data_IF_527676348589
#
_entry.id   IF_527676348589
#
_cell.length_a   1.000
_cell.length_b   1.000
_cell.length_c   1.000
_cell.angle_alpha   90.00
_cell.angle_beta   90.00
_cell.angle_gamma   90.00
#
_symmetry.space_group_name_H-M   'P 1'
#
loop_
_entity.id
_entity.type
_entity.pdbx_description
1 polymer ?
#
# COMPACT_ATOMS: atom_id res chain seq x y z
N UNK A 1 -28.67 -8.20 -18.96
CA UNK A 1 -27.47 -8.64 -18.03
C UNK A 1 -27.91 -9.10 -17.07
N UNK A 2 -27.14 -9.84 -16.92
CA UNK A 2 -27.11 -10.56 -15.19
C UNK A 2 -26.22 -10.86 -14.43
N UNK A 3 -26.58 -10.80 -13.13
CA UNK A 3 -25.16 -11.19 -12.39
C UNK A 3 -24.05 -11.58 -12.57
N UNK A 4 -24.33 -12.82 -13.24
CA UNK A 4 -23.10 -13.54 -13.35
C UNK A 4 -22.05 -13.02 -14.29
N UNK A 5 -22.96 -12.65 -15.83
CA UNK A 5 -22.19 -11.86 -16.49
C UNK A 5 -21.60 -10.48 -16.17
N UNK A 6 -22.27 -9.92 -15.17
CA UNK A 6 -21.45 -9.12 -14.36
C UNK A 6 -19.96 -9.29 -13.79
N UNK A 7 -19.89 -10.34 -12.69
CA UNK A 7 -19.04 -11.50 -12.32
C UNK A 7 -17.92 -11.72 -12.87
N UNK A 8 -18.33 -12.58 -13.93
CA UNK A 8 -17.78 -12.75 -15.30
C UNK A 8 -16.55 -11.84 -15.51
N UNK A 9 -17.48 -10.66 -16.07
CA UNK A 9 -16.70 -9.47 -16.38
C UNK A 9 -15.47 -8.32 -15.64
N UNK A 10 -16.29 -8.46 -14.11
CA UNK A 10 -15.16 -8.20 -13.66
C UNK A 10 -13.95 -8.52 -13.28
N UNK A 11 -14.31 -10.35 -13.10
CA UNK A 11 -12.71 -10.65 -12.95
C UNK A 11 -11.64 -11.47 -14.42
N UNK A 12 -12.41 -11.07 -15.57
CA UNK A 12 -11.84 -11.10 -16.49
C UNK A 12 -10.91 -9.57 -16.79
N UNK A 13 -11.60 -8.37 -16.12
CA UNK A 13 -10.92 -7.26 -16.44
C UNK A 13 -9.76 -7.35 -15.17
N UNK A 14 -10.18 -7.67 -13.93
CA UNK A 14 -9.13 -7.83 -12.99
C UNK A 14 -7.82 -8.65 -13.37
N UNK A 15 -8.04 -9.92 -13.95
CA UNK A 15 -7.04 -10.71 -14.36
C UNK A 15 -6.37 -10.48 -15.59
N UNK A 16 -6.81 -9.69 -16.25
CA UNK A 16 -6.35 -9.59 -17.54
C UNK A 16 -6.20 -10.58 -18.38
N UNK A 17 -6.94 -11.49 -18.09
CA UNK A 17 -6.94 -13.15 -19.05
C UNK A 17 -8.42 -13.55 -18.29
N UNK A 18 -9.13 -14.25 -19.46
CA UNK A 18 -9.77 -15.11 -19.30
C UNK A 18 -9.83 -16.59 -18.84
N UNK A 19 -8.30 -16.62 -19.14
CA UNK A 19 -7.84 -18.30 -18.33
C UNK A 19 -7.91 -18.26 -17.03
N UNK A 20 -7.53 -17.20 -16.50
CA UNK A 20 -7.31 -16.40 -14.87
C UNK A 20 -8.55 -17.04 -14.49
N UNK A 21 -9.54 -15.91 -14.69
CA UNK A 21 -10.94 -15.56 -14.67
C UNK A 21 -11.87 -17.00 -14.38
N UNK A 22 -11.47 -17.91 -15.52
CA UNK A 22 -12.14 -19.13 -15.40
C UNK A 22 -11.61 -20.07 -14.08
N UNK A 23 -10.48 -19.93 -13.88
CA UNK A 23 -10.24 -20.25 -12.45
C UNK A 23 -10.41 -19.96 -11.41
N UNK A 24 -10.47 -18.64 -11.03
CA UNK A 24 -11.24 -17.82 -10.29
C UNK A 24 -12.49 -18.30 -9.53
N UNK A 25 -13.74 -18.28 -11.28
CA UNK A 25 -14.79 -18.90 -11.05
C UNK A 25 -15.08 -19.85 -11.23
N UNK A 26 -14.51 -20.44 -11.07
CA UNK A 26 -14.33 -22.59 -11.48
C UNK A 26 -15.25 -22.53 -12.62
N UNK A 27 -15.11 -21.77 -13.75
CA UNK A 27 -16.17 -22.03 -14.86
C UNK A 27 -14.73 -22.83 -16.31
N UNK A 28 -15.19 -22.88 -17.43
CA UNK A 28 -14.94 -23.54 -18.46
C UNK A 28 -13.93 -21.89 -19.37
N UNK A 29 -12.99 -21.71 -19.79
CA UNK A 29 -12.38 -20.37 -20.41
C UNK A 29 -13.97 -20.61 -21.31
N UNK A 30 -14.44 -21.52 -22.73
CA UNK A 30 -15.63 -21.30 -23.36
C UNK A 30 -16.82 -20.69 -22.66
N UNK A 31 -16.74 -21.29 -21.47
CA UNK A 31 -18.39 -20.46 -20.78
C UNK A 31 -17.64 -19.09 -20.37
N UNK A 32 -16.84 -18.03 -20.04
CA UNK A 32 -16.46 -16.90 -19.14
C UNK A 32 -16.53 -15.76 -20.73
N UNK A 33 -16.32 -16.48 -22.18
CA UNK A 33 -15.85 -15.99 -22.93
C UNK A 33 -17.50 -16.05 -23.70
N UNK A 34 -18.39 -17.12 -23.95
CA UNK A 34 -19.98 -16.90 -23.88
C UNK A 34 -20.26 -15.58 -22.82
N UNK A 35 -20.46 -15.35 -21.74
CA UNK A 35 -20.91 -14.58 -20.67
C UNK A 35 -20.37 -13.02 -21.40
N UNK A 36 -19.36 -13.25 -21.68
CA UNK A 36 -18.85 -12.10 -22.32
C UNK A 36 -19.52 -11.35 -23.57
N UNK A 37 -19.01 -12.51 -23.94
CA UNK A 37 -20.35 -12.33 -25.72
C UNK A 37 -21.42 -11.77 -26.09
N UNK A 38 -22.67 -12.53 -24.47
CA UNK A 38 -23.51 -12.59 -24.51
C UNK A 38 -23.75 -11.02 -23.99
N UNK A 39 -23.12 -10.63 -22.87
CA UNK A 39 -23.09 -9.11 -22.08
C UNK A 39 -22.83 -8.18 -23.59
N UNK A 40 -21.97 -8.56 -24.18
CA UNK A 40 -21.89 -7.12 -25.05
C UNK A 40 -22.51 -7.33 -26.37
N UNK A 41 -23.38 -8.41 -26.64
CA UNK A 41 -24.56 -8.49 -27.37
C UNK A 41 -25.62 -7.85 -26.91
N UNK A 42 -26.11 -8.26 -25.94
CA UNK A 42 -27.18 -7.68 -25.16
C UNK A 42 -27.17 -6.01 -24.76
N UNK A 43 -25.78 -5.61 -24.71
CA UNK A 43 -25.37 -3.46 -24.75
C UNK A 43 -25.49 -3.22 -25.88
N UNK A 44 -25.14 -3.97 -27.13
CA UNK A 44 -25.01 -3.92 -28.43
C UNK A 44 -23.89 -2.90 -28.47
N UNK A 45 -22.68 -3.52 -27.53
CA UNK A 45 -21.63 -2.51 -27.50
C UNK A 45 -20.24 -3.32 -27.39
N UNK A 46 -18.98 -3.04 -27.38
CA UNK A 46 -17.88 -3.60 -27.45
C UNK A 46 -17.20 -3.30 -25.78
N UNK A 47 -17.13 -3.90 -25.36
CA UNK A 47 -16.26 -3.84 -23.67
C UNK A 47 -15.13 -4.00 -23.19
N UNK A 48 -14.33 -5.14 -24.11
CA UNK A 48 -13.04 -5.43 -24.32
C UNK A 48 -12.37 -5.39 -25.65
N UNK A 49 -11.08 -4.91 -25.53
CA UNK A 49 -10.57 -5.21 -26.97
C UNK A 49 -9.67 -6.20 -26.50
N UNK A 50 -9.58 -6.88 -27.60
CA UNK A 50 -8.21 -8.35 -27.79
C UNK A 50 -8.01 -7.89 -28.68
N UNK A 51 -6.54 -7.13 -28.58
CA UNK A 51 -5.40 -7.15 -29.21
C UNK A 51 -4.20 -7.47 -28.65
N UNK A 52 -3.66 -8.50 -29.74
CA UNK A 52 -1.92 -9.11 -29.27
C UNK A 52 -2.00 -9.29 -27.84
N UNK A 53 -2.50 -10.20 -26.91
CA UNK A 53 -1.97 -11.14 -25.77
C UNK A 53 -2.40 -9.95 -24.49
N UNK A 54 -2.96 -8.74 -24.85
CA UNK A 54 -3.42 -8.24 -23.61
C UNK A 54 -4.96 -7.85 -23.65
N UNK A 55 -6.17 -8.14 -22.77
CA UNK A 55 -7.00 -7.61 -22.67
C UNK A 55 -7.11 -6.29 -22.07
N UNK A 56 -7.83 -5.09 -22.89
CA UNK A 56 -7.90 -3.97 -22.39
C UNK A 56 -9.33 -3.60 -22.50
N UNK A 57 -10.51 -2.84 -21.59
CA UNK A 57 -11.43 -1.79 -21.72
C UNK A 57 -11.37 -1.14 -23.05
N UNK A 58 -12.47 -0.78 -23.15
CA UNK A 58 -13.02 0.02 -24.40
C UNK A 58 -13.34 1.18 -23.32
N UNK A 59 -13.37 2.23 -23.91
CA UNK A 59 -14.56 3.33 -22.90
C UNK A 59 -15.55 3.38 -22.20
N UNK A 60 -16.74 2.72 -23.10
CA UNK A 60 -18.05 1.79 -23.01
C UNK A 60 -17.75 0.59 -21.65
N UNK A 61 -16.65 0.02 -21.75
CA UNK A 61 -16.25 -1.04 -21.28
C UNK A 61 -15.92 -0.61 -19.62
N UNK A 62 -14.96 0.67 -19.29
CA UNK A 62 -14.61 1.71 -18.00
C UNK A 62 -15.84 1.68 -17.32
N UNK A 63 -16.98 2.35 -18.34
CA UNK A 63 -18.23 2.85 -17.62
C UNK A 63 -18.71 2.01 -17.30
N UNK A 64 -19.40 0.90 -18.35
CA UNK A 64 -19.73 -0.33 -17.40
C UNK A 64 -18.96 -0.71 -16.21
N UNK A 65 -17.14 -1.40 -16.22
CA UNK A 65 -16.54 -2.03 -15.54
C UNK A 65 -16.81 -1.26 -13.88
N UNK A 66 -17.26 0.27 -13.84
CA UNK A 66 -17.33 0.77 -12.43
C UNK A 66 -18.56 0.86 -11.91
N UNK A 67 -19.77 0.46 -12.80
CA UNK A 67 -21.27 0.91 -12.04
C UNK A 67 -21.44 -0.83 -11.96
N UNK A 68 -20.64 -2.23 -12.48
CA UNK A 68 -20.22 -3.73 -12.70
C UNK A 68 -19.85 -3.93 -10.83
N UNK A 69 -18.77 -3.01 -10.19
CA UNK A 69 -18.65 -3.18 -8.95
C UNK A 69 -19.18 -3.11 -8.24
N UNK A 70 -19.56 -1.41 -8.22
CA UNK A 70 -20.62 -0.79 -7.41
C UNK A 70 -21.74 -1.97 -7.37
N UNK A 71 -22.51 -2.62 -8.34
CA UNK A 71 -23.55 -3.74 -7.71
C UNK A 71 -23.42 -4.79 -7.02
N UNK A 72 -21.85 -5.59 -8.15
CA UNK A 72 -21.20 -6.31 -7.21
C UNK A 72 -21.20 -6.35 -6.23
N UNK A 73 -20.39 -5.06 -5.17
CA UNK A 73 -20.24 -5.03 -3.66
C UNK A 73 -21.90 -4.57 -3.10
N UNK A 74 -22.77 -3.94 -3.39
CA UNK A 74 -23.78 -3.73 -3.16
C UNK A 74 -24.50 -4.59 -2.55
N UNK A 75 -24.01 -5.49 -3.87
CA UNK A 75 -25.41 -6.89 -3.46
C UNK A 75 -24.07 -8.10 -2.32
N UNK A 76 -23.23 -7.69 -2.09
CA UNK A 76 -22.13 -8.49 -0.68
C UNK A 76 -22.28 -7.81 -0.23
N UNK A 77 -22.36 -6.39 -0.11
CA UNK A 77 -22.94 -5.38 1.66
C UNK A 77 -24.83 -6.35 1.86
N UNK A 78 -25.39 -6.38 1.11
CA UNK A 78 -26.41 -7.19 1.55
C UNK A 78 -26.59 -8.12 2.34
N UNK A 79 -25.70 -9.03 1.32
CA UNK A 79 -25.70 -10.86 1.84
C UNK A 79 -24.98 -10.11 3.26
N UNK A 80 -24.14 -9.51 3.80
CA UNK A 80 -22.94 -8.65 4.97
C UNK A 80 -24.46 -8.91 5.82
N UNK A 81 -25.14 -7.60 5.52
CA UNK A 81 -26.09 -6.66 6.62
C UNK A 81 -27.11 -7.64 6.60
N UNK A 82 -27.38 -8.83 6.10
CA UNK A 82 -28.29 -10.18 6.53
C UNK A 82 -27.35 -11.25 7.82
N UNK A 83 -25.95 -11.38 7.33
CA UNK A 83 -25.41 -12.00 8.45
C UNK A 83 -25.59 -11.39 9.06
N UNK A 84 -24.91 -10.27 9.27
CA UNK A 84 -24.73 -9.39 10.84
C UNK A 84 -26.30 -9.22 11.69
N UNK A 85 -26.99 -9.15 11.30
CA UNK A 85 -28.40 -9.82 12.21
C UNK A 85 -28.32 -11.00 12.74
N UNK A 86 -27.43 -11.81 12.66
CA UNK A 86 -26.84 -13.18 12.53
C UNK A 86 -26.28 -13.53 14.18
N UNK A 87 -25.07 -12.29 14.28
CA UNK A 87 -24.61 -12.23 15.02
C UNK A 87 -22.87 -12.46 14.99
N UNK A 88 -22.62 -12.81 13.40
CA UNK A 88 -21.01 -13.61 13.27
C UNK A 88 -20.49 -12.69 12.08
N UNK A 89 -19.32 -11.64 12.83
CA UNK A 89 -18.59 -10.89 11.38
C UNK A 89 -17.69 -12.29 11.17
N UNK A 90 -17.43 -12.22 9.76
CA UNK A 90 -16.65 -12.98 9.05
C UNK A 90 -16.50 -12.60 7.32
N UNK A 91 -15.19 -13.44 6.91
CA UNK A 91 -15.03 -12.13 5.92
C UNK A 91 -13.09 -12.03 5.55
N UNK A 92 -12.96 -11.96 4.82
CA UNK A 92 -11.40 -11.55 3.71
C UNK A 92 -11.46 -10.18 3.98
N UNK A 93 -10.03 -9.14 4.04
CA UNK A 93 -10.49 -8.40 3.85
C UNK A 93 -8.39 -7.91 2.90
N UNK A 94 -8.78 -7.21 2.33
CA UNK A 94 -7.48 -7.27 0.91
C UNK A 94 -6.93 -6.13 1.81
N UNK A 95 -5.69 -6.33 2.11
CA UNK A 95 -4.94 -5.27 2.09
C UNK A 95 -3.22 -4.87 1.20
N UNK A 96 -3.23 -3.57 0.58
CA UNK A 96 -2.08 -3.15 0.28
C UNK A 96 -0.90 -2.58 1.00
N UNK A 97 -0.03 -2.79 1.27
CA UNK A 97 0.97 -2.15 2.23
C UNK A 97 2.67 -2.09 1.52
N UNK A 98 2.71 -0.86 2.29
CA UNK A 98 4.35 -0.56 1.69
C UNK A 98 5.23 -0.97 3.18
N UNK A 99 6.28 -1.40 2.99
CA UNK A 99 7.53 -2.38 3.27
C UNK A 99 7.09 -1.44 5.27
N UNK A 100 7.17 0.21 5.57
CA UNK A 100 7.21 0.17 7.07
C UNK A 100 6.24 0.12 7.65
N UNK A 101 4.69 0.57 7.03
CA UNK A 101 3.26 -0.01 7.53
C UNK A 101 3.48 -1.40 7.39
N UNK A 102 3.81 -2.20 6.60
CA UNK A 102 4.02 -3.53 6.69
C UNK A 102 4.14 -4.13 7.86
N UNK A 103 5.31 -3.56 8.56
CA UNK A 103 5.80 -4.42 9.25
C UNK A 103 5.91 -4.45 10.59
N UNK A 104 5.87 -2.73 11.13
CA UNK A 104 5.64 -1.60 12.07
C UNK A 104 4.82 -1.44 12.57
N UNK A 105 3.28 -0.67 11.79
CA UNK A 105 2.44 -0.38 11.73
C UNK A 105 1.21 -1.43 11.86
N UNK A 106 0.71 -2.16 11.00
CA UNK A 106 -0.18 -2.88 10.85
C UNK A 106 -0.35 -4.19 11.78
N UNK A 107 0.51 -4.45 12.09
CA UNK A 107 0.49 -6.28 13.03
C UNK A 107 0.02 -5.87 13.99
N UNK A 108 0.05 -4.59 14.92
CA UNK A 108 -0.61 -4.12 16.14
C UNK A 108 -1.81 -3.99 16.27
N UNK A 109 -2.27 -2.99 14.65
CA UNK A 109 -3.83 -2.82 14.76
C UNK A 109 -4.17 -4.35 14.40
N UNK A 110 -3.82 -4.77 13.43
CA UNK A 110 -4.25 -6.44 13.42
C UNK A 110 -4.92 -7.64 14.81
N UNK A 111 -3.65 -7.50 15.40
CA UNK A 111 -3.60 -7.71 16.69
C UNK A 111 -5.01 -7.80 17.32
N UNK A 112 -5.29 -6.15 17.44
CA UNK A 112 -6.84 -5.62 18.48
C UNK A 112 -7.58 -6.46 17.32
N UNK A 113 -7.22 -6.26 16.20
CA UNK A 113 -8.74 -6.21 15.43
C UNK A 113 -9.15 -8.08 15.56
N UNK A 114 -8.17 -8.67 15.41
CA UNK A 114 -8.27 -10.11 15.76
C UNK A 114 -8.75 -10.89 16.70
N UNK A 115 -8.59 -9.66 17.80
CA UNK A 115 -9.07 -10.48 19.17
C UNK A 115 -10.56 -10.14 19.06
N UNK A 116 -10.79 -9.32 19.01
CA UNK A 116 -12.53 -8.81 18.76
C UNK A 116 -12.90 -9.70 17.59
N UNK A 117 -12.57 -9.80 16.54
CA UNK A 117 -13.25 -10.85 15.12
C UNK A 117 -12.69 -11.65 14.77
N UNK A 118 -12.44 -12.70 15.55
CA UNK A 118 -11.60 -14.19 15.15
C UNK A 118 -11.19 -15.08 13.84
N UNK A 119 -13.36 -14.35 13.72
CA UNK A 119 -13.29 -15.18 12.36
C UNK A 119 -13.20 -14.10 10.84
N UNK A 120 -12.96 -12.97 11.56
CA UNK A 120 -12.36 -12.09 10.06
C UNK A 120 -10.88 -12.37 9.35
N UNK A 121 -10.51 -12.86 8.26
CA UNK A 121 -9.22 -13.14 7.10
C UNK A 121 -8.78 -12.05 7.26
N UNK A 122 -7.52 -11.85 6.70
CA UNK A 122 -6.68 -10.80 6.06
C UNK A 122 -6.03 -11.44 4.96
N UNK A 123 -5.98 -10.65 3.98
CA UNK A 123 -4.82 -10.90 3.01
C UNK A 123 -3.89 -9.95 2.74
N UNK A 124 -2.21 -9.94 2.91
CA UNK A 124 -1.84 -8.59 2.81
C UNK A 124 -1.06 -8.76 1.56
N UNK A 125 -0.76 -7.62 0.89
CA UNK A 125 0.06 -7.66 0.01
C UNK A 125 1.40 -6.55 -0.34
N UNK A 126 2.34 -7.21 -0.51
CA UNK A 126 3.39 -5.49 -0.52
C UNK A 126 3.09 -5.11 -1.46
N UNK A 127 3.29 -3.83 -1.93
CA UNK A 127 3.32 -3.16 -2.98
C UNK A 127 3.99 -1.54 -2.70
N UNK A 128 4.48 -0.95 -3.41
CA UNK A 128 5.29 0.20 -3.51
C UNK A 128 3.77 1.34 -2.99
N UNK A 129 3.77 2.54 -2.58
CA UNK A 129 3.02 3.45 -2.75
C UNK A 129 2.23 3.73 -3.64
N UNK A 130 3.08 3.71 -4.99
CA UNK A 130 1.67 3.89 -6.07
C UNK A 130 1.21 3.02 -6.57
N UNK A 131 1.99 1.67 -6.68
CA UNK A 131 1.26 0.52 -6.70
C UNK A 131 -0.27 0.72 -5.91
N UNK A 132 0.00 0.47 -5.25
CA UNK A 132 -1.53 0.33 -3.88
C UNK A 132 -2.40 1.28 -4.20
N UNK A 133 -2.08 2.47 -4.09
CA UNK A 133 -2.93 4.12 -4.97
C UNK A 133 -3.41 2.90 -6.29
N UNK A 134 -3.02 2.55 -7.39
CA UNK A 134 -3.24 2.03 -8.56
C UNK A 134 -4.39 0.69 -8.20
N UNK A 135 -3.86 0.09 -7.57
CA UNK A 135 -4.65 -1.23 -7.23
C UNK A 135 -6.42 -0.86 -6.24
N UNK A 136 -6.15 0.31 -5.75
CA UNK A 136 -7.43 0.55 -4.72
C UNK A 136 -8.30 1.58 -6.03
N UNK A 137 -7.70 2.74 -6.76
CA UNK A 137 -8.34 2.54 -8.06
C UNK A 137 -8.94 1.65 -8.71
N UNK A 138 -8.95 0.46 -9.07
CA UNK A 138 -8.89 -0.65 -9.91
C UNK A 138 -10.14 -0.81 -9.36
N UNK A 139 -10.23 -0.92 -7.81
CA UNK A 139 -10.94 -1.86 -6.93
C UNK A 139 -10.58 -3.32 -6.99
N UNK A 140 -9.34 -3.20 -6.97
CA UNK A 140 -8.58 -4.95 -6.79
C UNK A 140 -8.29 -5.28 -5.56
N UNK A 141 -8.16 -4.20 -4.53
CA UNK A 141 -7.86 -4.24 -2.99
C UNK A 141 -8.38 -2.79 -2.48
N UNK A 142 -9.04 -3.26 -1.31
CA UNK A 142 -10.10 -2.67 -0.34
C UNK A 142 -9.13 -1.33 0.04
N UNK A 143 -8.09 -1.74 0.74
CA UNK A 143 -7.81 -0.43 2.14
C UNK A 143 -6.22 -0.85 1.55
N UNK A 144 -5.41 0.11 1.81
CA UNK A 144 -3.76 0.22 1.51
C UNK A 144 -2.70 0.96 2.88
N UNK A 145 -2.13 0.68 3.48
CA UNK A 145 -1.31 1.31 4.25
C UNK A 145 -0.12 2.15 3.47
N UNK A 146 0.43 3.37 3.45
CA UNK A 146 1.45 3.52 2.07
C UNK A 146 2.25 4.82 2.96
N UNK A 147 3.33 5.27 2.82
CA UNK A 147 4.25 5.52 3.32
C UNK A 147 4.46 7.66 2.07
N UNK A 148 3.34 7.34 1.50
CA UNK A 148 3.58 8.90 0.93
C UNK A 148 1.84 9.18 0.30
N UNK A 149 1.64 10.30 0.45
CA UNK A 149 0.35 11.01 0.52
C UNK A 149 -0.40 10.50 -0.75
N UNK A 150 -1.21 10.15 -1.42
CA UNK A 150 -1.82 10.19 -2.58
C UNK A 150 -1.80 11.67 -3.00
N UNK A 151 -1.82 12.17 -4.28
CA UNK A 151 -2.19 13.52 -4.83
C UNK A 151 -3.64 12.67 -6.01
N UNK A 152 -4.23 12.10 -5.84
CA UNK A 152 -5.72 11.94 -6.23
C UNK A 152 -6.97 11.81 -5.05
N UNK A 153 -7.79 13.07 -5.76
CA UNK A 153 -8.95 12.99 -5.41
C UNK A 153 -9.97 12.01 -4.93
N UNK A 154 -10.00 11.02 -5.64
CA UNK A 154 -10.96 9.83 -5.51
C UNK A 154 -10.65 8.91 -4.33
N UNK A 155 -9.09 9.08 -3.82
CA UNK A 155 -8.57 8.64 -2.75
C UNK A 155 -8.85 8.97 -1.54
N UNK A 156 -9.60 8.51 -0.59
CA UNK A 156 -9.06 9.37 0.54
C UNK A 156 -8.05 8.35 1.67
N UNK A 157 -6.91 9.40 1.80
CA UNK A 157 -6.60 9.26 2.72
C UNK A 157 -6.40 10.32 3.80
N UNK A 158 -5.89 8.98 5.15
CA UNK A 158 -5.85 9.49 7.07
C UNK A 158 -5.06 9.38 7.28
N UNK A 159 -4.23 9.87 7.98
CA UNK A 159 -2.85 9.89 8.30
C UNK A 159 -3.02 9.01 9.62
N UNK A 160 -2.07 8.10 9.89
CA UNK A 160 -2.31 7.31 10.72
C UNK A 160 -0.97 7.37 11.54
N UNK A 161 0.39 7.80 11.44
CA UNK A 161 1.68 7.83 11.94
C UNK A 161 2.41 8.44 11.44
N UNK A 162 3.58 8.87 12.24
CA UNK A 162 4.73 10.06 11.61
C UNK A 162 5.44 8.81 12.20
N UNK A 163 6.73 9.12 11.32
CA UNK A 163 8.33 8.62 11.13
C UNK A 163 9.09 9.74 10.57
N UNK A 164 10.59 9.19 10.85
CA UNK A 164 11.96 9.71 10.98
C UNK A 164 12.43 9.10 10.43
N UNK A 165 13.27 9.44 8.98
CA UNK A 165 14.37 8.62 8.24
C UNK A 165 15.38 9.50 9.22
N UNK A 166 16.60 8.16 9.57
CA UNK A 166 17.67 8.37 10.34
C UNK A 166 18.49 8.25 9.31
N UNK A 167 19.40 8.56 9.59
CA UNK A 167 21.16 8.15 8.95
C UNK A 167 21.93 7.02 9.99
N UNK A 168 22.10 5.55 9.62
CA UNK A 168 22.40 4.84 10.45
C UNK A 168 23.70 4.25 9.69
N UNK A 169 24.75 3.90 10.97
CA UNK A 169 25.96 3.49 10.32
C UNK A 169 26.30 2.29 11.43
N UNK A 170 27.40 1.22 11.11
CA UNK A 170 28.00 -0.03 12.03
C UNK A 170 28.32 1.09 13.63
N UNK A 171 28.26 0.20 14.41
CA UNK A 171 28.62 0.75 15.41
C UNK A 171 30.15 1.22 16.37
N UNK A 172 30.63 0.56 15.14
CA UNK A 172 32.22 0.70 14.97
C UNK A 172 32.62 2.09 14.21
N UNK A 173 31.83 2.48 13.48
CA UNK A 173 32.01 3.90 12.91
C UNK A 173 31.34 4.67 13.48
N UNK A 174 32.58 5.97 13.97
CA UNK A 174 32.07 7.24 14.80
C UNK A 174 32.26 8.10 13.15
N UNK A 175 31.19 8.68 13.33
CA UNK A 175 30.86 10.46 12.84
C UNK A 175 31.22 11.51 14.07
N UNK A 176 32.14 12.52 13.68
CA UNK A 176 32.11 13.57 14.39
C UNK A 176 30.44 14.17 14.94
N UNK A 177 30.01 14.31 15.66
CA UNK A 177 28.40 14.78 15.73
C UNK A 177 28.28 15.83 17.61
N UNK A 178 27.54 16.27 17.24
CA UNK A 178 26.88 17.11 18.84
C UNK A 178 25.03 16.76 18.96
N UNK A 179 25.33 15.73 20.20
CA UNK A 179 24.43 15.01 20.84
C UNK A 179 23.35 14.45 19.54
N UNK A 180 24.17 13.55 18.59
CA UNK A 180 23.54 12.81 17.99
C UNK A 180 22.92 13.57 16.06
N UNK A 181 23.91 14.93 16.13
CA UNK A 181 23.75 15.51 14.97
C UNK A 181 24.86 15.86 13.99
N UNK A 182 24.83 15.73 12.83
CA UNK A 182 26.04 15.61 11.75
C UNK A 182 26.07 16.68 11.13
N UNK A 183 27.13 17.32 10.50
CA UNK A 183 27.04 18.45 9.67
C UNK A 183 26.27 17.50 7.97
N UNK A 184 26.09 18.09 6.92
CA UNK A 184 25.87 17.55 5.69
C UNK A 184 26.95 17.31 4.90
N UNK A 185 28.00 17.90 5.47
CA UNK A 185 29.10 17.31 4.75
C UNK A 185 29.70 16.25 5.10
N UNK A 186 29.56 15.66 6.07
CA UNK A 186 30.15 14.52 6.74
C UNK A 186 28.95 13.41 5.90
N UNK A 187 27.73 13.54 5.63
CA UNK A 187 27.04 12.41 4.55
C UNK A 187 27.91 12.46 3.24
N UNK A 188 28.76 13.31 2.31
CA UNK A 188 29.40 13.08 0.74
C UNK A 188 30.66 12.36 1.47
N UNK A 189 31.44 11.92 2.63
CA UNK A 189 32.70 11.37 2.59
C UNK A 189 31.58 9.78 3.17
N UNK A 190 31.03 9.22 3.36
CA UNK A 190 30.43 7.98 3.42
C UNK A 190 29.85 7.34 2.22
N UNK A 191 30.07 5.98 2.41
CA UNK A 191 29.88 5.22 1.28
C UNK A 191 27.96 4.85 1.66
N UNK A 192 27.81 4.76 0.34
CA UNK A 192 26.07 4.72 0.75
C UNK A 192 25.28 3.35 0.03
N UNK A 193 24.43 2.70 1.30
CA UNK A 193 23.81 1.77 0.73
C UNK A 193 22.27 2.32 0.30
N UNK A 194 21.87 2.43 -0.70
CA UNK A 194 20.45 3.11 -1.13
C UNK A 194 19.49 2.55 -1.29
N UNK A 195 18.16 2.87 -1.04
CA UNK A 195 16.84 1.97 -1.62
C UNK A 195 16.78 2.35 -3.17
N UNK A 196 16.06 0.83 -3.56
CA UNK A 196 16.24 0.94 -4.78
C UNK A 196 15.26 2.22 -5.31
N UNK A 197 15.22 2.57 -6.89
CA UNK A 197 14.11 3.56 -7.06
C UNK A 197 12.85 3.29 -7.01
N UNK A 198 11.92 4.01 -7.10
CA UNK A 198 10.07 4.14 -6.26
C UNK A 198 9.98 3.84 -5.07
N UNK A 199 11.14 3.50 -4.28
CA UNK A 199 10.86 3.29 -2.65
C UNK A 199 10.85 4.95 -2.25
N UNK A 200 10.06 5.28 -1.72
CA UNK A 200 9.25 6.72 -0.73
C UNK A 200 10.05 7.25 -0.26
N UNK A 201 11.42 6.11 0.57
CA UNK A 201 12.33 6.19 1.48
C UNK A 201 13.75 7.41 0.51
N UNK A 202 13.74 6.85 -0.88
CA UNK A 202 14.82 7.16 -1.50
C UNK A 202 14.31 8.79 -2.04
N UNK A 203 13.27 8.45 -2.97
CA UNK A 203 12.54 9.97 -2.98
C UNK A 203 12.71 10.95 -1.91
N UNK A 204 11.77 10.92 -0.31
CA UNK A 204 12.22 11.51 0.86
C UNK A 204 13.85 12.41 0.85
N UNK A 205 14.87 11.31 0.52
CA UNK A 205 15.91 11.64 0.83
C UNK A 205 16.64 12.10 -0.21
N UNK A 206 16.31 12.41 -1.59
CA UNK A 206 16.90 13.19 -2.59
C UNK A 206 15.73 14.58 -2.50
N UNK A 207 14.45 14.39 -2.18
CA UNK A 207 13.25 15.56 -2.52
C UNK A 207 14.21 16.53 -1.35
N UNK A 208 14.95 15.80 -0.01
CA UNK A 208 14.98 17.07 1.17
C UNK A 208 16.44 17.33 0.60
N UNK A 209 17.09 16.88 0.18
CA UNK A 209 18.67 17.30 -0.39
C UNK A 209 18.31 18.44 -1.35
N UNK A 210 17.25 17.97 -2.30
CA UNK A 210 17.13 19.14 -3.73
C UNK A 210 16.93 20.38 -2.85
N UNK A 211 15.53 20.32 -1.87
CA UNK A 211 14.81 21.41 -1.38
C UNK A 211 16.18 22.23 -0.53
N UNK A 212 17.07 21.47 0.38
CA UNK A 212 18.01 22.95 0.40
C UNK A 212 19.06 22.85 -0.36
N UNK A 213 18.92 22.86 -1.44
CA UNK A 213 20.37 22.70 -2.27
C UNK A 213 21.25 22.07 -2.46
N UNK A 214 21.21 20.67 -2.28
CA UNK A 214 22.43 20.02 -2.33
C UNK A 214 22.08 18.76 -3.22
N UNK A 215 23.22 18.41 -3.95
CA UNK A 215 22.76 17.95 -4.79
C UNK A 215 22.88 16.26 -4.69
N UNK A 216 21.93 15.54 -4.75
CA UNK A 216 21.89 14.03 -4.08
C UNK A 216 22.84 13.37 -5.20
N UNK A 217 23.66 13.50 -6.17
CA UNK A 217 24.55 13.12 -7.04
C UNK A 217 26.10 12.82 -6.38
N UNK A 218 26.35 13.79 -5.48
CA UNK A 218 27.28 14.08 -4.41
C UNK A 218 27.76 12.69 -3.50
N UNK A 219 26.41 11.81 -3.26
CA UNK A 219 26.19 10.49 -2.53
C UNK A 219 27.31 9.65 -2.80
N UNK A 220 28.48 9.45 -2.40
CA UNK A 220 29.15 7.91 -3.22
C UNK A 220 27.74 6.92 -2.83
N UNK A 221 27.22 6.56 -3.86
CA UNK A 221 26.06 5.20 -3.68
C UNK A 221 26.73 4.11 -4.09
N UNK A 222 26.97 3.11 -3.22
CA UNK A 222 28.14 1.72 -3.71
C UNK A 222 26.75 0.64 -3.87
N UNK A 223 25.62 0.62 -3.39
CA UNK A 223 24.69 -0.27 -3.72
C UNK A 223 23.10 0.07 -3.18
N UNK A 224 22.56 -0.63 -4.25
CA UNK A 224 21.39 -0.10 -4.47
C UNK A 224 20.27 -1.69 -4.29
N UNK A 225 19.44 -1.50 -2.99
CA UNK A 225 18.97 -2.82 -2.46
C UNK A 225 17.31 -2.34 -2.12
N UNK A 226 16.74 -3.25 -2.05
CA UNK A 226 15.20 -3.56 -2.18
C UNK A 226 14.57 -3.42 -0.14
N UNK A 227 15.19 -4.75 0.31
CA UNK A 227 15.02 -5.24 1.70
C UNK A 227 15.43 -3.97 2.76
N UNK A 228 14.77 -3.49 3.69
CA UNK A 228 15.41 -3.04 4.77
C UNK A 228 16.37 -3.54 5.60
N UNK A 229 15.49 -5.10 6.00
CA UNK A 229 16.32 -5.98 6.81
C UNK A 229 17.89 -6.05 5.92
N UNK A 230 17.70 -5.94 5.11
CA UNK A 230 19.38 -6.26 4.02
C UNK A 230 20.07 -5.03 4.16
N UNK A 231 19.56 -4.35 4.41
CA UNK A 231 20.34 -2.76 4.58
C UNK A 231 20.50 -2.75 6.07
N UNK A 232 19.84 -3.05 6.60
CA UNK A 232 20.54 -3.13 8.33
C UNK A 232 21.62 -4.05 8.53
N UNK A 233 21.95 -5.39 7.83
CA UNK A 233 22.78 -6.25 8.14
C UNK A 233 23.95 -5.77 7.15
N UNK A 234 23.62 -5.11 6.00
CA UNK A 234 24.90 -4.66 5.78
C UNK A 234 25.65 -3.41 6.10
N UNK A 235 24.65 -2.44 6.94
CA UNK A 235 25.18 -1.15 7.21
C UNK A 235 25.73 -1.90 8.96
N UNK A 236 25.53 -2.92 9.36
CA UNK A 236 26.04 -3.73 10.93
C UNK A 236 27.30 -3.84 10.35
N UNK A 237 27.54 -4.60 9.05
CA UNK A 237 28.96 -5.37 8.53
C UNK A 237 29.76 -4.60 8.36
N UNK A 238 29.55 -3.01 8.30
CA UNK A 238 30.22 -1.70 8.03
C UNK A 238 30.43 -1.42 6.36
N UNK A 239 29.78 -1.82 5.65
CA UNK A 239 29.72 -1.95 3.90
C UNK A 239 29.32 -0.26 4.17
N UNK A 240 28.55 0.05 4.76
CA UNK A 240 28.66 1.50 4.19
C UNK A 240 27.34 2.52 5.37
N UNK A 241 26.85 3.07 5.20
CA UNK A 241 25.91 4.53 5.87
C UNK A 241 24.47 3.98 4.98
N UNK A 242 23.42 4.06 5.63
CA UNK A 242 22.40 4.38 4.77
C UNK A 242 21.23 5.23 5.58
N UNK A 243 20.07 5.93 5.05
CA UNK A 243 18.96 6.33 6.07
C UNK A 243 18.00 5.38 5.63
N UNK A 244 17.28 4.98 6.64
CA UNK A 244 16.22 4.34 7.00
C UNK A 244 15.17 4.77 8.34
N UNK A 245 13.63 4.13 8.50
CA UNK A 245 13.21 4.43 9.19
C UNK A 245 13.39 4.00 10.53
N UNK A 246 13.45 5.14 11.68
CA UNK A 246 13.99 4.97 12.52
C UNK A 246 12.76 3.89 13.93
N UNK A 247 11.66 3.71 13.55
CA UNK A 247 11.05 2.74 13.54
C UNK A 247 11.38 1.35 13.20
N UNK A 248 12.02 1.39 12.13
CA UNK A 248 12.81 -0.25 11.59
C UNK A 248 14.31 -0.40 12.07
N UNK A 249 14.83 0.91 12.74
CA UNK A 249 16.09 1.18 13.13
C UNK A 249 15.92 0.63 14.94
N UNK A 250 14.87 0.67 15.73
CA UNK A 250 15.58 0.86 17.17
C UNK A 250 15.42 -0.39 17.60
N UNK A 251 15.85 -1.43 17.33
CA UNK A 251 15.97 -3.11 18.11
C UNK A 251 16.91 -2.66 17.65
N UNK A 252 18.00 -2.40 16.53
CA UNK A 252 19.57 -2.55 16.04
C UNK A 252 19.73 -1.55 17.15
N UNK A 253 19.56 -0.47 17.30
CA UNK A 253 20.20 0.92 17.86
C UNK A 253 20.20 0.15 19.63
N UNK A 254 19.07 -0.42 19.96
CA UNK A 254 18.61 -0.89 21.18
C UNK A 254 20.22 -2.31 21.30
N UNK A 255 20.23 -2.91 21.00
CA UNK A 255 21.21 -4.29 21.02
C UNK A 255 22.89 -3.24 20.57
N UNK A 256 22.85 -2.15 20.28
CA UNK A 256 24.24 -2.01 19.98
C UNK A 256 24.80 -1.97 18.63
N UNK A 257 24.04 -2.81 17.80
CA UNK A 257 24.29 -3.66 16.44
C UNK A 257 24.77 -2.07 15.86
N UNK A 258 23.89 -0.68 15.40
CA UNK A 258 24.06 0.82 14.70
C UNK A 258 23.85 1.47 15.76
N UNK A 259 24.36 2.48 14.79
CA UNK A 259 24.46 3.72 15.56
C UNK A 259 23.86 4.85 14.86
N UNK A 260 22.70 5.59 15.12
CA UNK A 260 22.05 6.72 14.74
C UNK A 260 22.14 8.18 14.43
N UNK A 261 21.73 8.94 13.76
CA UNK A 261 22.41 10.61 13.47
C UNK A 261 21.34 11.25 13.20
N UNK A 262 20.90 12.09 13.64
CA UNK A 262 20.49 13.00 12.00
C UNK A 262 21.33 13.97 11.91
N UNK A 263 20.67 14.82 10.62
CA UNK A 263 21.19 15.54 10.19
C UNK A 263 20.82 17.49 10.34
N UNK A 264 21.80 17.94 10.79
CA UNK A 264 21.75 19.33 11.18
C UNK A 264 21.06 20.20 9.80
N UNK A 265 19.89 20.96 10.84
CA UNK A 265 18.92 21.59 9.99
C UNK A 265 17.83 21.03 8.40
N UNK A 266 18.26 19.70 8.44
CA UNK A 266 17.55 19.22 7.50
C UNK A 266 16.51 18.15 8.11
N UNK A 267 14.87 18.16 7.75
CA UNK A 267 14.20 16.81 8.58
C UNK A 267 13.79 16.42 6.70
N UNK A 268 13.92 15.07 7.79
CA UNK A 268 13.12 13.96 6.84
C UNK A 268 12.01 13.31 7.86
N UNK A 269 11.13 14.28 7.91
CA UNK A 269 10.33 13.16 8.24
C UNK A 269 8.86 12.93 7.60
N UNK A 270 8.46 11.96 7.98
CA UNK A 270 7.30 11.76 7.03
C UNK A 270 5.81 11.06 7.57
N UNK A 271 5.48 10.74 6.70
CA UNK A 271 3.64 10.17 7.74
C UNK A 271 3.35 9.11 6.71
N UNK A 272 2.76 8.02 7.22
CA UNK A 272 2.07 6.90 6.88
C UNK A 272 0.42 7.09 6.81
N UNK A 273 -0.23 6.66 5.96
CA UNK A 273 -1.44 7.05 5.69
C UNK A 273 -2.47 5.67 5.60
N UNK A 274 -3.18 5.62 6.21
CA UNK A 274 -4.47 4.70 5.76
C UNK A 274 -5.55 5.15 4.40
N UNK A 275 -5.37 4.36 3.15
CA UNK A 275 -6.00 4.59 2.03
C UNK A 275 -7.25 3.87 1.56
N UNK A 276 -8.37 4.33 1.00
CA UNK A 276 -9.09 3.40 0.12
C UNK A 276 -10.13 4.16 -0.41
N UNK A 277 -10.80 3.83 -1.63
CA UNK A 277 -11.27 4.65 -2.40
C UNK A 277 -12.74 5.38 -1.83
N UNK A 278 -13.15 6.71 -2.53
CA UNK A 278 -13.86 7.77 -1.63
C UNK A 278 -15.49 6.75 -2.69
N UNK A 279 -15.06 6.09 -4.00
CA UNK A 279 -16.07 5.72 -4.59
C UNK A 279 -16.55 3.76 -3.84
N UNK A 280 -16.31 3.68 -3.37
CA UNK A 280 -16.48 1.71 -2.65
C UNK A 280 -17.43 1.80 -1.95
N UNK A 281 -18.46 1.23 -2.23
CA UNK A 281 -19.55 0.86 -1.30
C UNK A 281 -18.85 -0.04 -0.12
N UNK A 282 -19.02 0.30 0.73
CA UNK A 282 -18.18 -0.38 2.05
C UNK A 282 -18.92 -1.15 2.84
N UNK A 283 -18.74 -2.97 2.62
CA UNK A 283 -19.15 -3.39 3.58
C UNK A 283 -19.35 -3.18 4.91
N UNK A 284 -20.52 -4.37 5.23
CA UNK A 284 -20.06 -4.15 6.90
C UNK A 284 -18.78 -3.96 7.64
N UNK A 285 -18.27 -5.18 7.53
CA UNK A 285 -16.74 -5.69 7.78
C UNK A 285 -15.85 -5.11 7.53
N UNK A 286 -15.93 -3.98 6.60
CA UNK A 286 -15.08 -3.11 5.93
C UNK A 286 -14.97 -1.45 7.20
N UNK A 287 -16.57 -1.32 6.63
CA UNK A 287 -16.98 -0.10 7.74
C UNK A 287 -16.63 -0.19 8.95
N UNK A 288 -16.71 -1.18 9.77
CA UNK A 288 -15.75 -1.53 11.00
C UNK A 288 -14.82 -1.67 10.89
N UNK A 289 -14.20 -2.15 10.50
CA UNK A 289 -12.53 -1.74 10.22
C UNK A 289 -11.89 -0.73 10.09
N UNK A 290 -12.52 0.15 9.33
CA UNK A 290 -12.24 1.37 9.04
C UNK A 290 -12.86 2.23 10.55
N UNK A 291 -13.80 1.93 11.38
CA UNK A 291 -13.87 2.57 12.38
C UNK A 291 -12.75 2.30 13.36
N UNK A 292 -12.72 0.87 13.74
CA UNK A 292 -11.89 0.41 14.58
C UNK A 292 -10.57 1.22 14.27
N UNK A 293 -9.89 1.31 13.34
CA UNK A 293 -8.89 1.59 12.72
C UNK A 293 -8.85 3.57 13.62
N UNK A 294 -10.18 3.88 13.27
CA UNK A 294 -10.07 5.71 13.55
C UNK A 294 -9.72 5.34 15.12
N UNK A 295 -10.62 4.60 16.12
CA UNK A 295 -10.20 4.41 17.28
C UNK A 295 -8.92 3.61 17.77
N UNK A 296 -8.21 2.94 16.64
CA UNK A 296 -6.66 2.10 17.13
C UNK A 296 -5.91 3.30 17.41
N UNK A 297 -5.81 4.60 15.87
CA UNK A 297 -5.04 5.43 15.66
C UNK A 297 -5.43 6.84 16.46
N UNK A 298 -6.56 6.81 17.44
CA UNK A 298 -7.08 8.29 18.06
C UNK A 298 -7.19 9.24 16.79
N UNK A 299 -7.96 9.26 15.81
CA UNK A 299 -8.04 9.93 14.71
C UNK A 299 -10.02 10.54 15.04
N UNK A 300 -9.93 11.83 15.29
CA UNK A 300 -11.65 12.53 15.39
C UNK A 300 -11.92 12.11 13.89
N UNK A 301 -13.10 11.32 13.88
CA UNK A 301 -13.51 11.30 13.14
C UNK A 301 -14.81 12.45 12.82
N UNK A 302 -14.45 13.25 11.95
CA UNK A 302 -14.74 14.50 11.45
C UNK A 302 -16.40 13.97 10.67
N UNK A 303 -16.59 12.74 10.42
CA UNK A 303 -17.37 12.07 9.04
C UNK A 303 -18.69 11.37 8.94
N UNK A 304 -19.16 11.27 10.32
CA UNK A 304 -20.47 10.52 10.17
C UNK A 304 -21.26 11.79 11.33
N UNK A 305 -21.73 12.46 10.87
CA UNK A 305 -22.87 13.20 11.24
C UNK A 305 -23.67 13.98 10.18
N UNK A 306 -24.10 13.75 9.34
CA UNK A 306 -25.49 13.41 8.16
C UNK A 306 -25.69 12.43 7.81
#
# INVERSE_FOLDING_TARGET
MDFKQLEVFVSVVKHESFSKAARELFLTQPTISSHIQNLEKELNTVLLNRSNKTIKLTESGEILYKHAVCILNNCKKAICDIKDYSGKIEGLIDIACSSIPETYILPGFLQDFCHEFPHVKFSINHYDSQYAVSEILNERISFGFVGVKPHNNQIKNIKIATDELVLITSSNHYIPNENGYINIDELFNLNFIMRKQGSGTRSLIFDTLHKNHFSPNKLNIIAHVESNESIKEMVKLGLGASFISYMSAIDYINDNKIKFYKIKNLDFNRNFYFIYSKQKVLTPLEDMFINKLYDYFNIENKTYLK
#
